data_IF_465802717458
#
_entry.id   IF_465802717458
#
_cell.length_a   1.000
_cell.length_b   1.000
_cell.length_c   1.000
_cell.angle_alpha   90.00
_cell.angle_beta   90.00
_cell.angle_gamma   90.00
#
_symmetry.space_group_name_H-M   'P 1'
#
loop_
_entity.id
_entity.type
_entity.pdbx_description
1 polymer ?
#
# COMPACT_ATOMS: atom_id res chain seq x y z
N UNK A 1 43.66 18.83 -9.57
CA UNK A 1 42.85 18.06 -10.48
C UNK A 1 41.22 17.40 -9.64
N UNK A 2 40.14 17.74 -10.57
CA UNK A 2 38.87 17.77 -9.38
C UNK A 2 38.15 17.15 -10.88
N UNK A 3 38.24 15.86 -10.73
CA UNK A 3 37.29 14.93 -11.66
C UNK A 3 35.76 14.60 -11.22
N UNK A 4 35.00 15.83 -11.94
CA UNK A 4 33.93 15.42 -11.61
C UNK A 4 32.98 13.81 -12.33
N UNK A 5 31.95 13.13 -11.33
CA UNK A 5 31.53 12.03 -11.46
C UNK A 5 30.11 12.48 -11.65
N UNK A 6 29.53 12.09 -12.78
CA UNK A 6 27.84 12.50 -13.28
C UNK A 6 27.51 11.48 -12.44
N UNK A 7 26.29 12.05 -12.23
CA UNK A 7 24.83 10.63 -11.71
C UNK A 7 24.30 10.11 -12.48
N UNK A 8 24.03 9.02 -12.78
CA UNK A 8 22.61 8.15 -13.65
C UNK A 8 20.98 8.93 -13.59
N UNK A 9 20.60 9.02 -14.51
CA UNK A 9 19.26 9.45 -14.29
C UNK A 9 18.05 8.99 -13.64
N UNK A 10 16.92 9.27 -13.23
CA UNK A 10 15.75 8.91 -12.55
C UNK A 10 15.25 8.45 -13.39
N UNK A 11 14.95 7.02 -13.86
CA UNK A 11 13.46 6.88 -14.57
C UNK A 11 12.12 7.59 -13.62
N UNK A 12 11.59 8.03 -14.91
CA UNK A 12 10.34 8.74 -14.12
C UNK A 12 9.25 7.90 -14.32
N UNK A 13 8.14 6.61 -13.61
CA UNK A 13 7.30 6.24 -13.97
C UNK A 13 6.37 5.72 -12.49
N UNK A 14 5.18 6.45 -11.43
CA UNK A 14 4.85 6.02 -10.98
C UNK A 14 4.48 7.06 -9.48
N UNK A 15 3.96 8.44 -9.83
CA UNK A 15 3.74 8.91 -8.88
C UNK A 15 3.01 10.53 -9.91
N UNK A 16 1.26 9.47 -9.97
CA UNK A 16 0.24 11.00 -10.07
C UNK A 16 -1.20 10.11 -9.89
N UNK A 17 -2.03 10.43 -8.87
CA UNK A 17 -3.45 10.65 -8.48
C UNK A 17 -3.66 11.48 -7.21
N UNK A 18 -2.83 12.36 -6.80
CA UNK A 18 -4.22 12.83 -5.86
C UNK A 18 -3.91 14.38 -5.96
N UNK A 19 -5.14 15.63 -6.05
CA UNK A 19 -5.28 16.66 -6.09
C UNK A 19 -5.57 17.31 -7.56
N UNK A 20 -6.69 18.09 -7.95
CA UNK A 20 -7.34 19.36 -7.71
C UNK A 20 -8.20 19.55 -8.57
N UNK A 21 -9.43 20.07 -7.90
CA UNK A 21 -10.57 20.77 -8.64
C UNK A 21 -11.01 21.42 -7.25
N UNK A 22 -10.97 22.68 -7.50
CA UNK A 22 -11.66 23.99 -6.82
C UNK A 22 -12.10 24.66 -7.84
N UNK A 23 -13.80 24.84 -7.57
CA UNK A 23 -14.88 25.58 -8.79
C UNK A 23 -14.81 26.88 -8.02
N UNK A 24 -14.49 28.14 -8.94
CA UNK A 24 -15.58 28.98 -8.77
C UNK A 24 -15.98 29.57 -9.76
N UNK A 25 -17.45 29.22 -10.05
CA UNK A 25 -18.69 30.32 -10.55
C UNK A 25 -18.24 32.16 -10.24
N UNK A 26 -18.96 33.15 -11.01
CA UNK A 26 -20.47 33.26 -11.37
C UNK A 26 -20.35 34.00 -12.30
N UNK A 27 -21.61 34.00 -12.51
CA UNK A 27 -22.47 35.45 -13.51
C UNK A 27 -23.29 35.13 -14.55
N UNK A 28 -24.80 35.51 -14.50
CA UNK A 28 -25.54 35.85 -14.65
C UNK A 28 -25.64 36.62 -16.11
N UNK A 29 -26.41 36.29 -17.32
CA UNK A 29 -27.07 37.46 -17.89
C UNK A 29 -28.27 36.69 -18.69
N UNK A 30 -29.74 36.94 -18.34
CA UNK A 30 -30.83 37.80 -19.01
C UNK A 30 -30.79 37.70 -20.23
N UNK A 31 -32.34 37.31 -20.35
CA UNK A 31 -33.09 37.18 -22.14
C UNK A 31 -33.48 38.62 -22.42
N UNK A 32 -33.34 38.67 -23.79
CA UNK A 32 -34.54 39.25 -24.92
C UNK A 32 -34.46 38.73 -25.86
N UNK A 33 -36.23 38.89 -25.92
CA UNK A 33 -36.74 38.00 -27.17
C UNK A 33 -36.87 38.64 -28.73
N UNK A 34 -36.21 38.23 -29.95
CA UNK A 34 -36.59 38.66 -31.22
C UNK A 34 -38.04 38.00 -31.44
N UNK A 35 -39.07 38.78 -32.39
CA UNK A 35 -39.89 38.27 -32.70
C UNK A 35 -40.12 37.75 -34.24
N UNK A 36 -41.10 36.87 -34.55
CA UNK A 36 -42.07 36.44 -35.67
C UNK A 36 -41.05 36.40 -37.21
N UNK A 37 -41.36 35.48 -37.57
CA UNK A 37 -41.29 34.92 -39.27
C UNK A 37 -42.04 33.41 -38.98
N UNK A 38 -43.40 33.52 -39.70
CA UNK A 38 -43.87 32.79 -40.62
C UNK A 38 -43.57 31.99 -41.52
N UNK A 39 -42.99 30.52 -41.88
CA UNK A 39 -43.08 30.05 -43.06
C UNK A 39 -43.58 28.55 -42.51
N UNK A 40 -44.43 28.31 -43.33
CA UNK A 40 -44.97 26.88 -43.91
C UNK A 40 -44.31 26.12 -44.56
N UNK A 41 -43.78 24.75 -43.99
CA UNK A 41 -43.09 23.77 -45.12
C UNK A 41 -43.50 22.52 -44.50
N UNK A 42 -44.70 21.52 -45.19
CA UNK A 42 -45.19 19.95 -44.78
C UNK A 42 -43.69 18.98 -44.96
N UNK A 43 -43.17 18.77 -43.47
CA UNK A 43 -42.46 17.69 -44.27
C UNK A 43 -42.69 16.43 -43.32
N UNK A 44 -43.05 15.08 -44.16
CA UNK A 44 -43.48 14.28 -43.56
C UNK A 44 -42.58 13.72 -42.24
N UNK A 45 -43.47 13.11 -41.43
CA UNK A 45 -42.96 12.25 -40.13
C UNK A 45 -42.09 11.32 -40.66
N UNK A 46 -40.99 11.02 -40.31
CA UNK A 46 -39.48 10.28 -40.27
C UNK A 46 -39.91 9.49 -39.14
N UNK A 47 -40.22 8.69 -38.81
CA UNK A 47 -40.18 8.07 -37.60
C UNK A 47 -38.67 7.69 -37.49
N UNK A 48 -38.07 8.42 -36.69
CA UNK A 48 -36.69 7.74 -36.22
C UNK A 48 -36.49 6.65 -34.94
N UNK A 49 -36.78 5.51 -35.47
CA UNK A 49 -36.72 4.54 -34.30
C UNK A 49 -34.66 4.81 -33.78
N UNK A 50 -35.01 5.01 -32.86
CA UNK A 50 -33.74 5.40 -31.59
C UNK A 50 -33.39 3.85 -31.44
N UNK A 51 -31.96 3.89 -31.90
CA UNK A 51 -31.25 2.78 -31.69
C UNK A 51 -31.31 2.29 -30.35
N UNK A 52 -32.01 1.04 -29.27
CA UNK A 52 -32.33 0.52 -28.33
C UNK A 52 -30.99 1.11 -27.57
N UNK A 53 -30.62 1.80 -26.54
CA UNK A 53 -29.89 1.90 -25.77
C UNK A 53 -28.77 0.59 -25.53
N UNK A 54 -27.68 0.62 -25.86
CA UNK A 54 -26.55 -0.51 -25.69
C UNK A 54 -26.80 -0.53 -23.86
N UNK A 55 -26.60 -2.15 -23.46
CA UNK A 55 -27.01 -2.54 -22.42
C UNK A 55 -25.96 -1.64 -21.65
N UNK A 56 -25.65 -1.35 -20.16
CA UNK A 56 -25.09 -0.85 -19.24
C UNK A 56 -23.55 -1.62 -19.21
N UNK A 57 -22.36 -1.26 -19.44
CA UNK A 57 -21.39 -2.29 -19.57
C UNK A 57 -21.35 -2.85 -18.70
N UNK A 58 -21.03 -4.13 -18.82
CA UNK A 58 -21.03 -5.08 -17.90
C UNK A 58 -19.83 -4.85 -16.64
N UNK A 59 -19.91 -5.06 -15.59
CA UNK A 59 -19.16 -4.55 -14.85
C UNK A 59 -18.33 -4.83 -14.25
N UNK A 60 -17.08 -4.45 -14.67
CA UNK A 60 -15.28 -5.72 -14.20
C UNK A 60 -15.54 -5.86 -13.04
N UNK A 61 -15.81 -7.33 -12.34
CA UNK A 61 -15.80 -7.63 -11.35
C UNK A 61 -14.07 -7.57 -10.48
N UNK A 62 -13.10 -7.86 -11.33
CA UNK A 62 -11.50 -7.55 -11.00
C UNK A 62 -11.85 -6.23 -10.34
N UNK A 63 -11.96 -5.29 -11.57
CA UNK A 63 -11.94 -3.88 -10.82
C UNK A 63 -12.71 -3.17 -9.67
N UNK A 64 -14.09 -3.94 -9.32
CA UNK A 64 -14.77 -4.04 -8.25
C UNK A 64 -14.37 -3.96 -6.64
N UNK A 65 -12.97 -4.88 -6.92
CA UNK A 65 -13.22 -5.77 -6.12
C UNK A 65 -11.89 -5.02 -5.59
N UNK A 66 -10.99 -4.32 -6.54
CA UNK A 66 -9.56 -4.00 -6.32
C UNK A 66 -10.39 -2.35 -5.27
N UNK A 67 -11.17 -1.86 -6.22
CA UNK A 67 -11.65 -0.72 -5.61
C UNK A 67 -12.42 -0.64 -4.41
N UNK A 68 -12.80 -1.65 -4.10
CA UNK A 68 -13.72 -2.18 -2.69
C UNK A 68 -12.49 -2.00 -1.63
N UNK A 69 -11.48 -2.83 -2.13
CA UNK A 69 -10.01 -3.69 -1.18
C UNK A 69 -9.15 -1.75 -0.72
N UNK A 70 -9.01 -1.23 -1.63
CA UNK A 70 -8.34 0.03 -1.78
C UNK A 70 -9.37 0.86 -0.66
N UNK A 71 -10.38 1.17 -0.46
CA UNK A 71 -11.38 1.88 0.05
C UNK A 71 -11.49 1.52 1.49
N UNK A 72 -11.22 0.10 1.40
CA UNK A 72 -11.56 -0.27 2.60
C UNK A 72 -10.45 -0.47 3.62
N UNK A 73 -8.96 -0.65 2.44
CA UNK A 73 -7.90 -0.40 3.56
C UNK A 73 -7.56 1.16 4.21
N UNK A 74 -8.03 1.76 3.16
CA UNK A 74 -8.12 3.48 3.97
C UNK A 74 -8.81 3.43 4.98
N UNK A 75 -10.08 3.18 5.10
CA UNK A 75 -10.93 3.17 6.26
C UNK A 75 -10.66 2.47 7.54
N UNK A 76 -10.65 1.35 7.24
CA UNK A 76 -9.81 0.27 8.62
C UNK A 76 -8.41 0.95 9.03
N UNK A 77 -7.39 1.04 7.93
CA UNK A 77 -6.04 2.01 8.46
C UNK A 77 -6.51 3.23 9.85
N UNK A 78 -7.48 4.19 9.12
CA UNK A 78 -7.98 5.47 9.68
C UNK A 78 -9.12 4.81 10.82
N UNK A 79 -9.76 4.26 10.77
CA UNK A 79 -10.36 4.19 12.05
C UNK A 79 -10.56 3.00 12.82
N UNK A 80 -9.56 1.51 12.55
CA UNK A 80 -9.78 0.25 12.89
C UNK A 80 -11.05 -0.30 12.53
N UNK A 81 -11.14 -1.26 12.70
CA UNK A 81 -12.03 -2.71 12.79
C UNK A 81 -13.36 -1.85 13.20
N UNK A 82 -13.47 -1.70 14.66
CA UNK A 82 -15.08 -1.21 15.28
C UNK A 82 -14.79 0.04 14.52
N UNK A 83 -14.49 0.94 14.77
CA UNK A 83 -14.87 2.34 14.34
C UNK A 83 -15.13 2.47 12.78
N UNK A 84 -15.02 1.47 11.66
CA UNK A 84 -15.03 1.79 10.16
C UNK A 84 -16.44 1.20 9.84
N UNK A 85 -16.69 2.32 8.89
CA UNK A 85 -18.44 1.67 8.16
C UNK A 85 -18.47 1.60 7.07
N UNK A 86 -19.18 0.08 6.66
CA UNK A 86 -19.48 -0.09 5.38
C UNK A 86 -19.80 0.87 4.52
N UNK A 87 -20.61 1.20 5.01
CA UNK A 87 -21.09 2.50 4.28
C UNK A 87 -20.49 3.21 3.56
N UNK A 88 -18.81 4.11 4.19
CA UNK A 88 -18.29 4.90 4.34
C UNK A 88 -17.40 4.24 2.87
N UNK A 89 -17.32 2.83 3.21
CA UNK A 89 -16.65 1.82 2.31
C UNK A 89 -17.02 2.35 0.52
N UNK A 90 -18.06 1.73 0.93
CA UNK A 90 -19.01 1.59 -0.37
C UNK A 90 -19.27 3.04 -0.85
N UNK A 91 -19.45 4.46 -0.32
CA UNK A 91 -19.48 5.12 -0.57
C UNK A 91 -17.94 5.47 -1.72
N UNK A 92 -16.88 5.36 -0.95
CA UNK A 92 -15.33 5.49 -1.23
C UNK A 92 -15.03 4.77 -2.81
N UNK A 93 -15.69 3.43 -2.35
CA UNK A 93 -15.48 2.61 -3.55
C UNK A 93 -16.05 2.66 -4.68
N UNK A 94 -17.36 4.02 -4.61
CA UNK A 94 -18.14 4.12 -6.04
C UNK A 94 -19.23 3.21 -6.27
N UNK A 95 -19.75 2.27 -5.24
CA UNK A 95 -20.16 0.74 -5.03
C UNK A 95 -21.00 1.14 -4.29
N UNK A 96 -22.31 0.14 -4.95
CA UNK A 96 -23.50 -0.05 -3.57
C UNK A 96 -23.11 -0.99 -3.05
N UNK A 97 -23.23 -1.17 -1.65
CA UNK A 97 -23.00 -2.05 -0.06
C UNK A 97 -23.26 -2.99 -0.94
N UNK A 98 -24.79 -3.77 -1.20
CA UNK A 98 -24.59 -5.29 -1.60
C UNK A 98 -23.76 -5.81 -2.10
N UNK A 99 -22.44 -5.14 -2.80
CA UNK A 99 -21.68 -5.67 -3.66
C UNK A 99 -20.18 -6.29 -2.79
N UNK A 100 -20.55 -5.46 -1.71
CA UNK A 100 -18.98 -5.22 -0.40
C UNK A 100 -19.42 -6.73 0.03
N UNK A 101 -20.91 -6.85 0.41
CA UNK A 101 -21.09 -8.09 0.75
C UNK A 101 -21.26 -9.52 0.00
N UNK A 102 -21.58 -9.36 -1.40
CA UNK A 102 -21.53 -10.04 -2.20
C UNK A 102 -19.73 -11.05 -2.39
N UNK A 103 -18.99 -9.82 -2.74
CA UNK A 103 -17.69 -10.24 -2.86
C UNK A 103 -17.42 -11.22 -1.26
N UNK A 104 -17.36 -10.08 -0.14
CA UNK A 104 -16.40 -10.46 1.17
C UNK A 104 -17.40 -11.10 2.63
N UNK A 105 -19.04 -11.03 2.31
CA UNK A 105 -19.88 -11.90 2.98
C UNK A 105 -20.04 -11.40 3.83
N UNK A 106 -19.11 -10.19 4.81
CA UNK A 106 -19.10 -9.79 6.17
C UNK A 106 -18.34 -8.38 5.95
N UNK A 107 -18.34 -7.50 7.20
CA UNK A 107 -17.22 -6.43 7.32
C UNK A 107 -15.80 -7.38 8.10
N UNK A 108 -16.51 -8.45 8.60
CA UNK A 108 -14.86 -9.31 8.70
C UNK A 108 -13.85 -9.44 8.19
N UNK A 109 -14.66 -10.59 7.39
CA UNK A 109 -14.16 -11.30 5.78
C UNK A 109 -13.73 -9.82 5.04
N UNK A 110 -14.31 -8.94 4.82
CA UNK A 110 -13.84 -7.59 4.19
C UNK A 110 -12.27 -7.26 4.71
N UNK A 111 -12.22 -6.97 6.34
CA UNK A 111 -11.00 -6.93 7.14
C UNK A 111 -10.12 -7.70 6.79
N UNK A 112 -10.23 -9.08 7.12
CA UNK A 112 -9.46 -10.22 6.32
C UNK A 112 -9.05 -10.07 5.06
N UNK A 113 -9.73 -9.73 4.39
CA UNK A 113 -9.45 -9.49 2.62
C UNK A 113 -8.11 -8.49 2.96
N UNK A 114 -8.26 -7.47 3.23
CA UNK A 114 -7.42 -6.14 3.78
C UNK A 114 -6.23 -6.70 4.25
N UNK A 115 -5.99 -7.21 5.48
CA UNK A 115 -4.30 -7.93 5.99
C UNK A 115 -4.04 -8.26 5.07
N UNK A 116 -4.53 -9.72 4.19
CA UNK A 116 -3.88 -10.27 3.01
C UNK A 116 -3.81 -9.66 2.17
N UNK A 117 -4.47 -9.14 1.76
CA UNK A 117 -3.81 -7.78 0.64
C UNK A 117 -2.79 -7.17 0.92
N UNK A 118 -2.86 -6.30 2.53
CA UNK A 118 -1.16 -5.84 2.61
C UNK A 118 0.07 -6.71 3.35
N UNK A 119 -0.47 -7.74 3.67
CA UNK A 119 0.59 -8.80 3.48
C UNK A 119 1.40 -9.23 2.20
N UNK A 120 0.40 -9.97 1.33
CA UNK A 120 1.04 -10.02 0.10
C UNK A 120 1.75 -9.02 -1.03
N UNK A 121 0.78 -7.55 -0.58
CA UNK A 121 1.70 -6.64 -1.41
C UNK A 121 3.36 -6.41 -0.67
N UNK A 122 3.31 -6.21 0.87
CA UNK A 122 4.80 -6.50 1.20
C UNK A 122 5.03 -7.43 0.70
N UNK A 123 5.34 -8.78 0.72
CA UNK A 123 5.88 -9.62 0.85
C UNK A 123 6.33 -10.14 -0.69
N UNK A 124 5.34 -9.37 -1.30
CA UNK A 124 5.63 -9.50 -3.46
C UNK A 124 6.91 -8.44 -3.77
N UNK A 125 6.45 -7.41 -2.95
CA UNK A 125 7.44 -5.97 -3.33
C UNK A 125 9.04 -6.54 -2.56
N UNK A 126 8.86 -7.63 -1.32
CA UNK A 126 10.25 -8.00 -1.22
C UNK A 126 10.74 -8.95 -2.01
N UNK A 127 10.08 -10.18 -2.83
CA UNK A 127 10.36 -10.66 -3.86
C UNK A 127 11.00 -10.48 -4.50
N UNK A 128 10.79 -8.89 -5.20
CA UNK A 128 10.98 -8.27 -6.54
C UNK A 128 12.31 -7.98 -6.27
N UNK A 129 13.05 -7.91 -5.24
CA UNK A 129 14.06 -7.54 -4.96
C UNK A 129 15.28 -7.85 -5.36
N UNK A 130 14.98 -9.20 -5.90
CA UNK A 130 15.90 -10.81 -6.29
C UNK A 130 17.11 -10.63 -5.15
N UNK A 131 17.17 -10.78 -4.27
CA UNK A 131 18.43 -11.26 -3.36
C UNK A 131 19.19 -11.62 -3.56
N UNK A 132 18.85 -12.94 -4.06
CA UNK A 132 19.50 -14.31 -4.20
C UNK A 132 20.58 -13.99 -5.35
N UNK A 133 20.36 -12.71 -6.19
CA UNK A 133 21.47 -12.37 -7.28
C UNK A 133 22.39 -10.77 -6.70
N UNK A 134 22.42 -11.21 -5.62
CA UNK A 134 23.82 -10.21 -5.03
C UNK A 134 24.30 -10.76 -3.56
N UNK A 135 25.53 -10.18 -3.53
CA UNK A 135 26.36 -10.69 -2.85
C UNK A 135 25.91 -10.70 -1.36
N UNK A 136 25.82 -11.93 -0.08
CA UNK A 136 25.19 -11.56 0.82
C UNK A 136 25.01 -10.52 1.58
N UNK A 137 26.28 -9.89 2.09
CA UNK A 137 26.62 -8.61 2.81
C UNK A 137 25.06 -8.11 2.22
N UNK A 138 25.70 -7.46 0.64
CA UNK A 138 24.94 -6.63 0.27
C UNK A 138 23.33 -6.66 0.08
N UNK A 139 22.60 -7.93 -0.30
CA UNK A 139 21.67 -9.00 0.03
C UNK A 139 20.84 -8.37 1.40
N UNK A 140 21.89 -8.67 2.35
CA UNK A 140 21.30 -8.04 3.90
C UNK A 140 21.07 -6.88 3.61
N UNK A 141 21.97 -5.84 3.81
CA UNK A 141 21.51 -4.39 3.33
C UNK A 141 20.43 -4.09 2.64
N UNK A 142 20.45 -4.42 1.31
CA UNK A 142 19.12 -4.60 0.82
C UNK A 142 17.77 -5.03 1.44
N UNK A 143 17.83 -5.92 2.20
CA UNK A 143 16.43 -6.28 2.93
C UNK A 143 16.43 -5.53 3.98
N UNK A 144 17.11 -5.13 4.51
CA UNK A 144 16.81 -4.51 6.48
C UNK A 144 16.62 -2.74 5.78
N UNK A 145 17.05 -2.25 4.82
CA UNK A 145 16.67 -0.56 4.40
C UNK A 145 15.25 -0.94 3.77
N UNK A 146 15.23 -2.05 2.94
CA UNK A 146 13.74 -2.33 2.00
C UNK A 146 12.76 -2.36 3.20
N UNK A 147 12.72 -3.29 4.14
CA UNK A 147 12.15 -3.26 5.21
C UNK A 147 11.78 -1.81 6.11
N UNK A 148 12.51 -1.37 6.19
CA UNK A 148 12.37 0.19 6.92
C UNK A 148 11.40 0.84 6.07
N UNK A 149 12.09 1.33 4.83
CA UNK A 149 11.95 2.17 3.81
C UNK A 149 10.32 1.96 3.97
N UNK A 150 9.97 0.54 3.52
CA UNK A 150 8.37 -0.32 3.13
C UNK A 150 7.51 0.41 4.49
N UNK A 151 7.94 0.20 5.56
CA UNK A 151 6.81 0.98 6.80
C UNK A 151 7.07 1.89 6.64
N UNK A 152 8.00 2.81 6.24
CA UNK A 152 7.20 4.30 6.22
C UNK A 152 7.30 4.96 4.81
N UNK A 153 6.73 4.17 3.98
CA UNK A 153 5.74 4.10 2.58
C UNK A 153 4.68 3.82 2.70
N UNK A 154 4.43 2.85 3.98
CA UNK A 154 2.87 2.45 3.82
C UNK A 154 2.42 2.47 5.12
N UNK A 155 2.02 3.55 5.64
CA UNK A 155 1.61 3.39 7.26
C UNK A 155 0.07 2.86 7.41
N UNK A 156 -0.27 2.32 6.48
CA UNK A 156 -1.65 1.66 6.87
C UNK A 156 -1.38 0.25 6.79
N UNK A 157 -0.03 -0.25 6.59
CA UNK A 157 0.34 -1.62 7.35
C UNK A 157 0.83 -1.46 8.52
N UNK A 158 1.42 -0.29 8.78
CA UNK A 158 1.69 -0.17 10.47
C UNK A 158 0.22 -0.23 11.59
N UNK A 159 -0.58 0.91 10.94
CA UNK A 159 -1.81 0.97 11.73
C UNK A 159 -2.78 -0.54 11.52
N UNK A 160 -3.20 -1.48 10.37
CA UNK A 160 -3.83 -2.74 10.48
C UNK A 160 -3.02 -3.32 11.21
N UNK A 161 -2.19 -3.60 11.25
CA UNK A 161 -0.84 -5.15 12.03
C UNK A 161 -1.46 -4.06 13.25
N UNK A 162 -1.19 -3.41 14.20
CA UNK A 162 -0.99 -2.37 15.10
C UNK A 162 -2.54 -3.14 15.45
N UNK A 163 -3.59 -2.70 15.09
CA UNK A 163 -5.22 -2.94 15.35
C UNK A 163 -4.92 -4.90 15.57
N UNK A 164 -4.80 -5.38 14.18
CA UNK A 164 -5.00 -6.74 14.54
C UNK A 164 -4.04 -7.32 15.92
N UNK A 165 -3.24 -6.98 16.02
CA UNK A 165 -2.00 -6.85 17.41
C UNK A 165 -2.84 -7.06 18.92
N UNK A 166 -3.95 -5.65 18.71
CA UNK A 166 -5.05 -5.70 19.53
C UNK A 166 -5.82 -6.31 19.98
N UNK A 167 -6.23 -7.36 18.75
CA UNK A 167 -7.10 -8.24 18.95
C UNK A 167 -6.15 -9.67 18.76
N UNK A 168 -4.89 -9.39 19.45
CA UNK A 168 -4.65 -11.26 19.48
C UNK A 168 -4.67 -12.08 18.19
N UNK A 169 -4.16 -11.36 16.75
CA UNK A 169 -4.73 -12.36 15.65
C UNK A 169 -5.74 -13.37 15.73
N UNK A 170 -6.84 -12.69 16.05
CA UNK A 170 -8.34 -12.88 15.82
C UNK A 170 -8.60 -13.37 14.60
N UNK A 171 -8.31 -12.43 13.47
CA UNK A 171 -8.64 -12.12 12.02
C UNK A 171 -7.90 -12.76 11.67
N UNK A 172 -6.78 -12.38 11.46
CA UNK A 172 -5.25 -13.32 10.80
C UNK A 172 -5.27 -14.78 11.47
N UNK A 173 -5.72 -15.02 12.24
CA UNK A 173 -5.81 -17.02 12.48
C UNK A 173 -6.79 -17.23 11.21
N UNK A 174 -7.45 -16.90 10.37
CA UNK A 174 -8.52 -17.36 9.53
C UNK A 174 -7.79 -17.55 8.26
N UNK A 175 -6.50 -17.01 8.21
CA UNK A 175 -6.23 -16.40 6.95
C UNK A 175 -5.42 -17.79 6.62
N UNK A 176 -5.37 -18.82 5.07
CA UNK A 176 -4.19 -19.49 4.56
C UNK A 176 -3.50 -19.50 4.20
N UNK A 177 -3.40 -17.48 3.55
CA UNK A 177 -2.30 -17.21 2.77
C UNK A 177 -1.24 -16.20 3.29
N UNK A 178 -1.72 -15.89 4.55
CA UNK A 178 -0.35 -15.28 5.03
C UNK A 178 0.55 -16.09 5.83
N UNK A 179 0.34 -17.59 6.62
CA UNK A 179 1.67 -18.10 6.95
C UNK A 179 2.73 -18.56 5.41
N UNK A 180 1.66 -19.19 4.22
CA UNK A 180 2.87 -19.33 3.13
C UNK A 180 3.79 -18.24 3.05
N UNK A 181 2.90 -16.94 2.91
CA UNK A 181 3.64 -15.77 2.65
C UNK A 181 4.88 -15.86 3.41
N UNK A 182 5.15 -16.22 4.88
CA UNK A 182 5.76 -15.95 5.88
C UNK A 182 7.18 -16.76 5.38
N UNK A 183 6.82 -18.36 5.16
CA UNK A 183 7.46 -19.32 4.94
C UNK A 183 8.20 -18.91 3.89
N UNK A 184 7.98 -18.34 2.31
CA UNK A 184 8.79 -18.03 1.37
C UNK A 184 9.62 -16.86 1.79
N UNK A 185 9.46 -16.33 2.87
CA UNK A 185 10.05 -15.20 3.07
C UNK A 185 11.75 -15.70 4.11
N UNK A 186 10.63 -16.38 4.83
CA UNK A 186 11.81 -16.99 5.91
C UNK A 186 12.78 -17.94 5.07
N UNK A 187 12.45 -18.64 4.20
CA UNK A 187 13.40 -19.45 3.24
C UNK A 187 14.43 -18.65 2.75
N UNK A 188 14.14 -17.20 1.75
CA UNK A 188 15.17 -16.35 1.27
C UNK A 188 15.89 -15.75 2.28
N UNK A 189 15.39 -16.04 3.51
CA UNK A 189 16.35 -14.83 4.54
C UNK A 189 17.39 -16.30 4.94
N UNK A 190 16.97 -17.26 5.11
CA UNK A 190 17.54 -18.76 5.42
C UNK A 190 19.14 -18.87 4.13
N UNK A 191 18.03 -18.69 2.80
CA UNK A 191 19.32 -18.19 1.66
C UNK A 191 20.51 -17.90 1.99
N UNK A 192 20.16 -16.47 2.02
CA UNK A 192 21.29 -15.32 2.20
C UNK A 192 21.97 -15.46 3.37
N UNK A 193 21.52 -15.92 4.54
CA UNK A 193 22.00 -16.14 5.67
C UNK A 193 23.64 -17.20 5.75
N UNK A 194 22.66 -18.72 4.80
CA UNK A 194 23.58 -19.47 4.80
C UNK A 194 24.72 -18.84 3.99
N UNK A 195 24.34 -18.65 2.67
CA UNK A 195 25.63 -18.45 1.60
C UNK A 195 26.68 -17.34 2.31
N UNK A 196 26.22 -16.36 3.05
CA UNK A 196 27.10 -15.52 3.90
C UNK A 196 28.16 -16.18 4.86
N UNK A 197 27.46 -16.95 5.73
CA UNK A 197 28.04 -18.31 6.64
C UNK A 197 29.23 -19.10 6.32
N UNK A 198 28.71 -19.57 4.86
CA UNK A 198 29.77 -20.40 3.57
C UNK A 198 30.55 -19.47 3.46
N UNK A 199 30.64 -17.80 3.31
CA UNK A 199 31.33 -17.40 2.84
C UNK A 199 32.73 -16.70 4.15
N UNK A 200 32.26 -17.42 5.15
CA UNK A 200 32.56 -16.53 6.15
C UNK A 200 32.62 -15.16 6.76
N UNK A 201 31.55 -14.56 5.63
CA UNK A 201 30.67 -13.14 6.41
C UNK A 201 30.08 -12.81 7.03
N UNK A 202 29.45 -14.06 7.70
CA UNK A 202 28.49 -14.21 8.94
C UNK A 202 28.65 -15.48 9.87
N UNK A 203 28.52 -14.88 11.32
CA UNK A 203 28.37 -15.64 12.27
C UNK A 203 27.31 -16.93 12.18
N UNK A 204 27.62 -17.97 12.64
CA UNK A 204 27.20 -19.34 11.99
C UNK A 204 25.80 -19.80 13.06
N UNK A 205 26.02 -18.81 14.43
CA UNK A 205 25.14 -19.08 15.42
C UNK A 205 23.40 -18.50 15.72
N UNK A 206 22.92 -17.85 14.10
CA UNK A 206 21.91 -17.26 14.12
C UNK A 206 21.25 -18.19 12.90
N UNK A 207 19.62 -18.36 13.68
CA UNK A 207 18.63 -18.62 13.03
C UNK A 207 17.79 -17.79 12.08
N UNK A 208 17.42 -18.08 11.10
CA UNK A 208 16.97 -17.05 10.19
C UNK A 208 15.92 -16.38 10.85
N UNK A 209 14.60 -17.22 11.68
CA UNK A 209 13.96 -16.67 12.14
C UNK A 209 14.05 -15.37 13.55
N UNK A 210 15.12 -15.78 14.27
CA UNK A 210 15.75 -14.49 14.75
C UNK A 210 15.88 -13.42 14.56
N UNK A 211 16.66 -13.95 12.85
CA UNK A 211 17.32 -12.43 12.30
C UNK A 211 16.30 -11.53 11.74
N UNK A 212 15.12 -12.50 11.23
CA UNK A 212 13.92 -11.66 10.44
C UNK A 212 13.19 -10.49 11.60
N UNK A 213 13.34 -11.73 12.94
CA UNK A 213 12.47 -10.62 14.02
C UNK A 213 13.30 -9.49 14.02
N UNK A 214 14.68 -9.94 14.52
CA UNK A 214 15.60 -8.15 14.66
C UNK A 214 15.35 -7.57 13.50
N UNK A 215 15.42 -7.85 12.24
CA UNK A 215 15.03 -7.02 11.16
C UNK A 215 13.92 -6.50 11.12
N UNK A 216 12.87 -7.17 11.42
CA UNK A 216 11.57 -6.93 11.55
C UNK A 216 11.25 -5.86 12.87
N UNK A 217 11.88 -5.89 13.86
CA UNK A 217 11.52 -5.01 14.98
C UNK A 217 12.33 -3.76 14.50
N UNK A 218 13.59 -3.71 14.09
CA UNK A 218 13.88 -2.50 13.59
C UNK A 218 13.01 -1.43 12.67
N UNK A 219 12.60 -2.13 11.57
CA UNK A 219 11.66 -1.59 10.87
C UNK A 219 10.29 -1.42 11.23
N UNK A 220 9.79 -1.86 12.17
CA UNK A 220 8.41 -1.41 12.71
C UNK A 220 8.80 -0.97 13.80
N UNK A 221 9.23 -0.79 14.61
CA UNK A 221 9.29 -0.35 16.39
C UNK A 221 8.77 1.82 15.97
N UNK A 222 10.32 1.80 15.11
CA UNK A 222 10.68 3.17 15.13
C UNK A 222 9.19 3.81 14.15
N UNK A 223 8.73 3.62 13.59
CA UNK A 223 7.77 3.85 12.82
C UNK A 223 5.98 3.54 13.35
N UNK A 224 6.12 2.49 14.00
CA UNK A 224 4.75 2.46 14.89
C UNK A 224 4.70 3.35 16.34
N UNK A 225 6.32 3.29 17.07
CA UNK A 225 5.95 4.81 17.74
C UNK A 225 6.65 5.85 17.64
N UNK A 226 6.80 6.40 16.35
CA UNK A 226 7.10 7.65 15.75
C UNK A 226 6.29 8.63 16.50
N UNK A 227 5.41 8.49 17.16
CA UNK A 227 3.97 9.44 17.41
C UNK A 227 4.43 9.85 18.92
N UNK A 228 4.67 8.72 19.63
CA UNK A 228 4.93 9.19 20.88
C UNK A 228 6.05 9.04 21.26
N UNK A 229 7.33 8.83 20.79
CA UNK A 229 8.66 9.11 20.83
C UNK A 229 8.67 10.38 20.62
N UNK A 230 8.25 11.13 19.12
CA UNK A 230 8.63 12.46 18.90
C UNK A 230 8.44 13.37 20.09
N UNK A 231 7.06 12.85 20.88
CA UNK A 231 6.27 14.06 21.86
C UNK A 231 7.16 13.89 23.22
N UNK A 232 7.43 12.56 23.50
CA UNK A 232 8.11 12.29 24.73
C UNK A 232 10.32 12.74 24.54
N UNK A 233 10.82 12.41 23.53
CA UNK A 233 11.68 13.19 22.87
C UNK A 233 11.79 14.66 22.87
N UNK A 234 10.71 15.48 22.39
CA UNK A 234 10.77 16.40 21.64
C UNK A 234 11.16 16.55 20.22
N UNK A 235 11.11 15.68 19.35
CA UNK A 235 12.07 15.79 18.28
C UNK A 235 11.19 15.01 17.40
N UNK A 236 10.78 15.61 16.16
CA UNK A 236 9.81 14.95 15.17
C UNK A 236 10.70 13.71 13.96
N UNK A 237 10.29 12.58 14.49
CA UNK A 237 10.89 11.13 13.89
C UNK A 237 10.66 10.84 12.74
N UNK A 238 9.20 11.97 12.65
CA UNK A 238 8.35 11.44 11.58
C UNK A 238 9.67 12.30 10.11
N UNK A 239 10.06 13.14 10.53
CA UNK A 239 10.63 14.07 9.24
C UNK A 239 11.36 13.08 8.27
N UNK A 240 11.70 13.14 6.93
CA UNK A 240 12.35 12.74 5.83
C UNK A 240 13.44 11.58 6.70
N UNK A 241 14.51 12.96 6.94
CA UNK A 241 15.72 12.76 7.30
C UNK A 241 15.99 11.98 8.70
N UNK A 242 14.86 11.86 9.92
CA UNK A 242 15.28 11.03 10.49
C UNK A 242 14.65 9.33 10.08
N UNK A 243 14.03 9.41 9.18
CA UNK A 243 13.59 7.67 8.72
C UNK A 243 14.81 7.31 7.93
N UNK A 244 15.18 8.40 7.27
CA UNK A 244 16.43 8.01 6.33
C UNK A 244 18.02 7.71 7.27
N UNK A 245 18.27 8.20 8.14
CA UNK A 245 18.88 7.90 8.89
C UNK A 245 18.81 6.87 9.84
N UNK A 246 17.53 6.21 10.28
CA UNK A 246 17.17 5.34 10.73
C UNK A 246 17.42 4.09 9.98
N UNK A 247 17.07 3.93 8.91
CA UNK A 247 17.34 2.95 8.02
C UNK A 247 18.91 2.76 7.71
N UNK A 248 19.35 3.87 7.56
CA UNK A 248 21.04 3.02 7.37
C UNK A 248 21.08 2.31 9.03
N UNK A 249 20.99 3.06 9.87
CA UNK A 249 21.12 2.48 11.21
C UNK A 249 20.71 0.69 11.36
N UNK A 250 19.68 0.95 11.19
CA UNK A 250 19.10 -0.65 10.78
C UNK A 250 20.14 -1.72 10.64
N UNK A 251 20.44 -1.10 9.15
CA UNK A 251 21.39 -2.01 8.12
C UNK A 251 22.51 -2.48 9.07
N UNK A 252 23.23 -1.39 9.52
CA UNK A 252 24.28 -1.11 10.17
C UNK A 252 24.43 -1.65 11.26
N UNK A 253 23.06 -1.94 12.18
CA UNK A 253 23.42 -2.85 13.16
C UNK A 253 22.84 -4.36 12.94
N UNK A 254 22.09 -4.70 12.02
CA UNK A 254 21.85 -5.75 11.87
C UNK A 254 22.98 -6.85 10.80
N UNK A 255 24.00 -5.80 10.52
CA UNK A 255 25.18 -6.71 9.47
C UNK A 255 26.23 -6.35 10.95
N UNK A 256 26.61 -5.45 11.73
CA UNK A 256 27.12 -5.61 12.85
C UNK A 256 27.03 -6.83 13.50
N UNK A 257 25.29 -7.29 13.97
CA UNK A 257 25.23 -8.23 14.64
C UNK A 257 25.88 -9.52 13.93
N UNK A 258 26.01 -9.63 12.59
CA UNK A 258 25.95 -10.67 11.50
C UNK A 258 27.77 -10.38 11.65
N UNK A 259 28.19 -10.01 11.98
CA UNK A 259 30.23 -10.55 11.68
C UNK A 259 30.86 -11.66 13.13
N UNK A 260 31.42 -12.15 11.89
CA UNK A 260 31.58 -13.71 12.57
C UNK A 260 32.53 -13.75 13.92
#
# INVERSE_FOLDING_TARGET
MVCAWAAPAKSAASAAIVARVMNPSPLRCRNHPVTNGIMVATASAVNHDRPAAAPPPRRNPARSRAAILSAATAEFSAKGLAGARVDEIARRAGLNKRMLYQYYGNKEGLYLAVLESVYAAFRGAERALRLGDLDPAAAMRKLVTFNAAYCAEHPELISLLSTENLHRARYLKRSREVPALHGALLDMVAEILARGQAAGLFRRDVAALDLYLLIASLGWFFHSNRWTLSTIFRRDLGRPEARAAWRERAADAVLGYLRP
#
